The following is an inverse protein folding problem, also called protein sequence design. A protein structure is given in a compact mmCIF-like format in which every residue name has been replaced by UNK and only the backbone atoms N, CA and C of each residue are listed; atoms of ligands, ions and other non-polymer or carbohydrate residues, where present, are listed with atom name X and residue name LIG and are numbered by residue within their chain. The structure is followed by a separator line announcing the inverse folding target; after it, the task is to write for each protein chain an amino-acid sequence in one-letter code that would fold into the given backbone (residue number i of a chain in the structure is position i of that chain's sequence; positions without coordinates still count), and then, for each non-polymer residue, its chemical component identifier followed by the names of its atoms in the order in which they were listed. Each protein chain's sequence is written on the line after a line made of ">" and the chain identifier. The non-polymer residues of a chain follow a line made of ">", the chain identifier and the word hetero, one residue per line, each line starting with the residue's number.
data_IF_510873058857
#
_entry.id   IF_510873058857
#
_cell.length_a   1.000
_cell.length_b   1.000
_cell.length_c   1.000
_cell.angle_alpha   90.00
_cell.angle_beta   90.00
_cell.angle_gamma   90.00
#
_symmetry.space_group_name_H-M   'P 1'
#
loop_
_entity.id
_entity.type
_entity.pdbx_description
1 polymer ?
#
# COMPACT_ATOMS: atom_id res chain seq x y z
N UNK A 1 -43.90 41.17 -6.10
CA UNK A 1 -43.03 42.09 -6.40
C UNK A 1 -41.56 41.18 -5.54
N UNK A 2 -40.44 40.29 -6.17
CA UNK A 2 -39.03 39.80 -5.43
C UNK A 2 -39.09 40.01 -4.50
N UNK A 3 -38.57 38.31 -3.66
CA UNK A 3 -37.58 37.84 -3.28
C UNK A 3 -36.78 38.21 -2.34
N UNK A 4 -36.52 37.54 -1.52
CA UNK A 4 -35.16 36.53 -1.76
C UNK A 4 -34.78 35.52 -0.50
N UNK A 5 -34.52 34.16 -1.52
CA UNK A 5 -33.87 33.06 -0.60
C UNK A 5 -32.63 33.14 -0.11
N UNK A 6 -32.92 32.60 1.16
CA UNK A 6 -31.35 32.86 1.37
C UNK A 6 -30.39 31.41 0.99
N UNK A 7 -29.63 31.42 -0.25
CA UNK A 7 -28.52 30.35 -0.52
C UNK A 7 -28.00 29.91 0.80
N UNK A 8 -28.10 29.35 1.98
CA UNK A 8 -26.84 28.55 2.64
C UNK A 8 -26.32 28.36 1.88
N UNK A 9 -24.99 28.84 2.40
CA UNK A 9 -23.52 28.19 1.32
C UNK A 9 -22.96 27.34 2.56
N UNK A 10 -23.60 25.90 2.34
CA UNK A 10 -22.92 24.82 2.80
C UNK A 10 -21.52 24.72 2.37
N UNK A 11 -20.31 25.13 3.49
CA UNK A 11 -19.26 24.81 2.93
C UNK A 11 -18.90 23.10 2.65
N UNK A 12 -18.18 23.15 1.55
CA UNK A 12 -17.89 21.75 1.42
C UNK A 12 -16.97 20.90 2.48
N UNK A 13 -17.48 19.41 2.40
CA UNK A 13 -16.96 19.04 3.71
C UNK A 13 -15.67 18.92 3.44
N UNK A 14 -14.53 19.88 4.10
CA UNK A 14 -13.12 19.55 4.33
C UNK A 14 -12.57 18.39 4.30
N UNK A 15 -12.23 17.12 3.16
CA UNK A 15 -11.54 15.98 3.41
C UNK A 15 -10.05 16.46 4.14
N UNK A 16 -10.34 15.99 5.11
CA UNK A 16 -8.91 15.58 5.69
C UNK A 16 -7.98 14.67 4.58
N UNK A 17 -7.08 15.37 3.93
CA UNK A 17 -6.44 15.03 2.98
C UNK A 17 -5.30 14.51 3.95
N UNK A 18 -4.95 13.45 4.07
CA UNK A 18 -3.86 12.51 5.13
C UNK A 18 -2.71 13.22 4.40
N UNK A 19 -2.08 14.04 5.13
CA UNK A 19 -0.83 13.83 4.48
C UNK A 19 0.21 13.15 3.25
N UNK A 20 0.12 13.00 2.52
CA UNK A 20 0.76 12.34 1.57
C UNK A 20 2.08 11.38 2.49
N UNK A 21 2.78 13.06 2.92
CA UNK A 21 4.45 12.05 3.56
C UNK A 21 3.55 11.15 4.99
N UNK A 22 2.92 11.29 5.91
CA UNK A 22 2.26 10.58 6.62
C UNK A 22 1.85 8.82 5.99
N UNK A 23 1.14 9.29 4.99
CA UNK A 23 1.03 8.17 4.48
C UNK A 23 2.38 6.80 3.61
N UNK A 24 3.32 7.75 3.48
CA UNK A 24 4.54 7.13 3.23
C UNK A 24 5.36 6.76 4.43
N UNK A 25 5.24 7.14 5.57
CA UNK A 25 5.77 6.94 6.46
C UNK A 25 5.91 5.30 6.59
N UNK A 26 4.24 4.47 6.52
CA UNK A 26 4.28 2.97 7.07
C UNK A 26 4.35 2.01 5.73
N UNK A 27 5.44 2.96 4.48
CA UNK A 27 5.71 2.58 3.14
C UNK A 27 7.09 2.07 3.13
N UNK A 28 7.78 0.60 2.20
CA UNK A 28 8.74 0.38 1.78
C UNK A 28 8.75 0.75 0.19
N UNK A 29 9.97 1.48 -0.06
CA UNK A 29 9.89 0.76 -1.83
C UNK A 29 10.75 -0.35 -1.99
N UNK A 30 10.17 -1.06 -2.83
CA UNK A 30 10.68 -2.36 -3.17
C UNK A 30 12.09 -2.68 -3.19
N UNK A 31 13.34 -1.42 -3.51
CA UNK A 31 14.54 -1.64 -3.12
C UNK A 31 14.89 -1.74 -1.69
N UNK A 32 14.45 -0.62 -0.50
CA UNK A 32 14.31 -0.97 0.96
C UNK A 32 14.02 -2.46 1.34
N UNK A 33 12.42 -2.94 0.88
CA UNK A 33 12.10 -4.32 1.06
C UNK A 33 13.43 -5.42 0.44
N UNK A 34 13.76 -4.93 -0.55
CA UNK A 34 15.35 -5.65 -1.25
C UNK A 34 16.54 -6.27 -0.26
N UNK A 35 16.58 -4.43 0.18
CA UNK A 35 17.75 -4.18 1.66
C UNK A 35 17.63 -5.07 2.73
N UNK A 36 16.29 -4.77 3.23
CA UNK A 36 15.97 -5.35 4.71
C UNK A 36 15.89 -6.73 4.93
N UNK A 37 15.45 -7.45 3.84
CA UNK A 37 15.66 -9.20 3.55
C UNK A 37 16.85 -9.98 2.70
N UNK A 38 17.48 -8.83 2.30
CA UNK A 38 18.77 -9.25 1.57
C UNK A 38 18.75 -10.66 0.35
N UNK A 39 17.41 -9.39 -0.07
CA UNK A 39 17.37 -10.34 -1.73
C UNK A 39 17.50 -9.14 -2.57
N UNK A 40 17.24 -9.48 -3.71
CA UNK A 40 17.32 -9.00 -5.12
C UNK A 40 16.01 -8.00 -5.43
N UNK A 41 16.37 -7.39 -5.83
CA UNK A 41 14.71 -6.15 -6.32
C UNK A 41 14.45 -6.49 -6.93
N UNK A 42 14.48 -7.95 -7.76
CA UNK A 42 13.94 -8.55 -8.88
C UNK A 42 12.76 -10.13 -8.10
N UNK A 43 13.44 -10.48 -7.13
CA UNK A 43 12.96 -11.50 -6.31
C UNK A 43 11.48 -10.70 -5.43
N UNK A 44 11.72 -9.36 -4.86
CA UNK A 44 10.46 -8.32 -4.30
C UNK A 44 9.39 -8.10 -5.80
N UNK A 45 9.80 -8.02 -6.59
CA UNK A 45 9.27 -7.63 -7.98
C UNK A 45 8.30 -9.28 -8.54
N UNK A 46 8.62 -10.21 -8.26
CA UNK A 46 8.14 -11.46 -8.41
C UNK A 46 7.57 -12.01 -7.47
N UNK A 47 7.59 -11.18 -6.29
CA UNK A 47 6.29 -11.37 -5.26
C UNK A 47 5.02 -10.81 -5.51
N UNK A 48 5.24 -9.38 -5.75
CA UNK A 48 4.39 -8.69 -6.32
C UNK A 48 3.70 -8.93 -7.67
N UNK A 49 4.37 -9.30 -8.90
CA UNK A 49 4.02 -10.02 -10.12
C UNK A 49 3.25 -11.32 -10.18
N UNK A 50 3.81 -12.29 -9.44
CA UNK A 50 3.62 -13.79 -9.60
C UNK A 50 3.15 -14.33 -8.65
N UNK A 51 3.31 -13.69 -7.69
CA UNK A 51 3.33 -14.34 -6.21
C UNK A 51 4.43 -15.37 -5.85
N UNK A 52 4.25 -15.75 -4.47
CA UNK A 52 5.13 -16.69 -4.23
C UNK A 52 4.10 -17.69 -3.32
N UNK A 53 4.65 -19.34 -3.24
CA UNK A 53 3.60 -20.22 -2.18
C UNK A 53 4.02 -20.44 -1.25
N UNK A 54 3.14 -20.25 -0.71
CA UNK A 54 3.39 -20.42 0.87
C UNK A 54 3.50 -21.95 1.03
N UNK A 55 4.08 -22.54 2.38
CA UNK A 55 4.16 -23.80 2.92
C UNK A 55 3.11 -24.02 3.02
N UNK A 56 1.62 -24.12 3.07
CA UNK A 56 0.37 -24.55 2.65
C UNK A 56 -0.31 -24.60 1.39
N UNK A 57 1.10 -24.37 0.07
CA UNK A 57 0.43 -24.58 -0.79
C UNK A 57 -0.42 -23.80 -1.98
N UNK A 58 -0.52 -22.41 -1.09
CA UNK A 58 -1.36 -21.40 -1.39
C UNK A 58 -0.71 -20.14 -1.93
N UNK A 59 -1.10 -20.11 -3.10
CA UNK A 59 0.05 -18.75 -3.66
C UNK A 59 -0.57 -17.42 -3.49
N UNK A 60 0.26 -16.87 -3.01
CA UNK A 60 -0.13 -15.34 -2.37
C UNK A 60 1.00 -13.85 -3.27
N UNK A 61 0.32 -12.83 -3.33
CA UNK A 61 0.72 -12.24 -4.01
C UNK A 61 1.09 -10.52 -3.08
N UNK A 62 2.09 -10.39 -3.61
CA UNK A 62 2.78 -8.82 -2.31
C UNK A 62 1.63 -7.96 -3.07
N UNK A 63 0.82 -7.28 -1.91
CA UNK A 63 -0.02 -5.97 -2.37
C UNK A 63 1.06 -4.99 -2.48
N UNK A 64 1.10 -4.10 -3.39
CA UNK A 64 2.00 -2.89 -3.59
C UNK A 64 0.94 -1.78 -4.66
N UNK A 65 1.92 -0.40 -4.37
CA UNK A 65 1.11 0.45 -5.27
C UNK A 65 2.42 1.45 -5.83
N UNK A 66 1.72 2.06 -7.01
CA UNK A 66 2.99 2.81 -7.96
C UNK A 66 2.71 4.56 -7.23
N UNK A 67 4.00 5.04 -7.06
CA UNK A 67 3.55 6.60 -6.82
C UNK A 67 4.97 6.76 -7.59
N UNK A 68 4.76 7.79 -9.14
CA UNK A 68 5.13 7.45 -10.63
C UNK A 68 5.74 6.47 -10.95
N UNK A 69 7.16 6.48 -10.83
CA UNK A 69 8.08 4.87 -11.65
C UNK A 69 8.63 4.34 -10.15
N UNK A 70 7.97 4.49 -8.64
CA UNK A 70 8.39 3.96 -7.43
C UNK A 70 7.64 2.70 -6.88
N UNK A 71 7.62 1.65 -6.63
CA UNK A 71 6.98 0.99 -5.91
C UNK A 71 6.76 0.55 -4.77
N UNK A 72 6.17 0.51 -4.22
CA UNK A 72 5.40 0.83 -2.55
C UNK A 72 5.06 0.18 -2.34
N UNK A 73 5.18 -0.83 -0.70
CA UNK A 73 4.63 -1.92 -0.16
C UNK A 73 4.39 -1.05 1.65
N UNK A 74 2.86 -1.49 2.06
CA UNK A 74 2.98 -0.97 3.19
C UNK A 74 3.21 -1.86 4.21
N UNK A 75 3.92 -1.41 5.03
CA UNK A 75 4.86 -2.54 5.97
C UNK A 75 3.69 -3.45 6.77
N UNK A 76 2.47 -3.45 6.77
CA UNK A 76 1.40 -4.30 7.62
C UNK A 76 0.61 -5.65 6.16
N UNK A 77 1.26 -4.72 5.07
CA UNK A 77 1.04 -5.90 3.92
C UNK A 77 2.11 -6.70 3.95
N UNK A 78 2.78 -6.32 3.46
CA UNK A 78 4.70 -7.08 3.93
C UNK A 78 4.63 -8.35 5.18
N UNK A 79 4.52 -7.60 6.21
CA UNK A 79 3.87 -8.37 7.34
C UNK A 79 3.46 -10.01 7.02
N UNK A 80 2.09 -9.24 6.95
CA UNK A 80 1.05 -10.87 6.93
C UNK A 80 1.15 -11.43 5.35
N UNK A 81 2.01 -11.11 4.45
CA UNK A 81 2.12 -11.35 3.23
C UNK A 81 3.45 -12.84 3.55
N UNK A 82 4.40 -12.17 4.64
CA UNK A 82 5.31 -12.95 5.05
C UNK A 82 5.49 -14.07 5.99
N UNK A 83 4.35 -13.73 6.88
CA UNK A 83 3.39 -14.79 7.87
C UNK A 83 3.34 -15.94 7.29
N UNK A 84 2.20 -15.62 5.95
CA UNK A 84 1.62 -16.16 4.98
C UNK A 84 2.20 -17.21 4.49
N UNK A 85 3.15 -16.40 4.26
CA UNK A 85 4.12 -17.69 3.30
C UNK A 85 4.86 -19.00 4.15
N UNK A 86 4.96 -18.12 5.72
CA UNK A 86 5.77 -19.22 6.62
C UNK A 86 4.68 -20.12 6.97
N UNK A 87 3.32 -20.07 6.32
CA UNK A 87 1.97 -21.02 7.04
C UNK A 87 1.86 -20.79 8.69
N UNK A 88 1.46 -18.94 8.59
CA UNK A 88 1.09 -18.46 10.21
C UNK A 88 0.34 -19.20 10.74
N UNK A 89 0.74 -19.34 12.08
CA UNK A 89 -0.15 -19.32 13.41
C UNK A 89 -1.14 -18.83 13.74
#
# INVERSE_FOLDING_TARGET
>A
MSSVAEHQVVSPPTVDVEDPASTLRDCLSFGQVAEAYRVRPLTVSRWASRGNVGLDGVRRTLPFFKVGRMRYVRRPDLARFLEQLNGGR
#
